data_IF_578991800687
#
_entry.id   IF_578991800687
#
_cell.length_a   1.000
_cell.length_b   1.000
_cell.length_c   1.000
_cell.angle_alpha   90.00
_cell.angle_beta   90.00
_cell.angle_gamma   90.00
#
_symmetry.space_group_name_H-M   'P 1'
#
loop_
_entity.id
_entity.type
_entity.pdbx_description
1 polymer ?
#
# COMPACT_ATOMS: atom_id res chain seq x y z
N UNK A 1 -17.60 37.83 -69.33
CA UNK A 1 -17.69 38.06 -67.96
C UNK A 1 -18.24 36.95 -67.05
N UNK A 2 -17.14 35.82 -66.57
CA UNK A 2 -17.61 34.81 -65.78
C UNK A 2 -16.36 34.78 -64.52
N UNK A 3 -16.98 35.25 -63.54
CA UNK A 3 -16.21 35.32 -62.41
C UNK A 3 -15.94 33.85 -61.85
N UNK A 4 -14.89 33.54 -61.84
CA UNK A 4 -14.01 32.34 -60.68
C UNK A 4 -14.72 32.55 -59.21
N UNK A 5 -15.43 31.78 -58.24
CA UNK A 5 -15.11 31.39 -56.90
C UNK A 5 -14.42 30.57 -56.34
N UNK A 6 -13.78 30.50 -55.84
CA UNK A 6 -12.85 29.56 -55.04
C UNK A 6 -13.00 29.19 -53.84
N UNK A 7 -13.61 28.30 -53.25
CA UNK A 7 -14.30 28.05 -51.91
C UNK A 7 -13.02 27.70 -51.30
N UNK A 8 -12.45 28.78 -50.24
CA UNK A 8 -11.66 28.55 -49.51
C UNK A 8 -12.00 27.44 -48.14
N UNK A 9 -11.89 26.77 -47.76
CA UNK A 9 -12.21 25.56 -46.61
C UNK A 9 -11.22 26.00 -45.84
N UNK A 10 -12.09 26.96 -44.44
CA UNK A 10 -11.51 26.92 -43.62
C UNK A 10 -11.72 26.02 -42.56
N UNK A 11 -10.64 25.04 -42.16
CA UNK A 11 -10.90 23.90 -41.42
C UNK A 11 -10.45 24.79 -40.23
N UNK A 12 -10.98 25.42 -39.46
CA UNK A 12 -10.67 25.74 -38.21
C UNK A 12 -10.93 24.20 -36.89
N UNK A 13 -9.23 23.99 -36.87
CA UNK A 13 -9.14 23.18 -36.11
C UNK A 13 -8.68 23.25 -34.42
N UNK A 14 -10.28 23.35 -33.60
CA UNK A 14 -10.70 23.29 -32.43
C UNK A 14 -10.11 21.98 -31.85
N UNK A 15 -8.98 22.55 -31.52
CA UNK A 15 -8.03 21.28 -30.55
C UNK A 15 -9.09 21.84 -29.31
N UNK A 16 -10.31 21.00 -28.79
CA UNK A 16 -10.45 20.77 -28.08
C UNK A 16 -10.00 20.33 -27.06
N UNK A 17 -8.88 20.71 -26.04
CA UNK A 17 -8.24 20.84 -25.03
C UNK A 17 -9.42 19.76 -24.00
N UNK A 18 -9.34 18.78 -23.91
CA UNK A 18 -10.09 17.99 -22.69
C UNK A 18 -8.90 17.90 -21.60
N UNK A 19 -9.09 19.23 -20.92
CA UNK A 19 -8.77 18.62 -19.45
C UNK A 19 -9.58 17.15 -19.25
N UNK A 20 -8.41 16.28 -19.09
CA UNK A 20 -8.73 15.48 -18.30
C UNK A 20 -8.95 16.13 -16.44
N UNK A 21 -10.07 16.57 -16.02
CA UNK A 21 -9.60 16.69 -14.51
C UNK A 21 -10.10 15.10 -13.70
N UNK A 22 -8.51 14.86 -13.68
CA UNK A 22 -8.52 13.28 -12.60
C UNK A 22 -9.12 14.04 -11.44
N UNK A 23 -10.05 13.11 -11.38
CA UNK A 23 -11.07 13.58 -9.86
C UNK A 23 -10.04 13.20 -8.79
N UNK A 24 -9.98 14.36 -7.76
CA UNK A 24 -9.57 14.05 -6.54
C UNK A 24 -8.78 12.87 -5.99
N UNK A 25 -9.93 11.93 -6.08
CA UNK A 25 -10.12 10.46 -6.04
C UNK A 25 -8.99 9.33 -6.18
N UNK A 26 -8.26 10.06 -7.41
CA UNK A 26 -7.69 8.86 -8.34
C UNK A 26 -6.25 9.19 -7.38
N UNK A 27 -5.99 10.36 -7.60
CA UNK A 27 -4.31 10.93 -6.97
C UNK A 27 -4.33 10.04 -5.43
N UNK A 28 -5.79 10.44 -4.68
CA UNK A 28 -5.88 10.17 -3.39
C UNK A 28 -5.18 8.79 -3.26
N UNK A 29 -6.09 7.83 -4.46
CA UNK A 29 -6.20 6.31 -4.14
C UNK A 29 -4.59 5.89 -4.42
N UNK A 30 -4.00 6.77 -5.78
CA UNK A 30 -2.50 6.35 -6.19
C UNK A 30 -1.54 7.11 -4.62
N UNK A 31 -1.71 8.08 -4.56
CA UNK A 31 -0.97 8.17 -2.68
C UNK A 31 -0.58 7.15 -1.92
N UNK A 32 -1.98 6.66 -1.19
CA UNK A 32 -2.39 5.77 -0.05
C UNK A 32 -1.69 4.60 -0.81
N UNK A 33 -1.79 3.70 -1.92
CA UNK A 33 -1.41 3.15 -2.50
C UNK A 33 -0.11 2.52 -2.30
N UNK A 34 1.05 3.91 -2.70
CA UNK A 34 2.23 3.79 -2.97
C UNK A 34 3.27 4.04 -1.52
N UNK A 35 2.02 4.63 -0.37
CA UNK A 35 3.05 4.28 0.80
C UNK A 35 2.49 3.05 1.54
N UNK A 36 1.42 2.50 1.35
CA UNK A 36 1.25 1.18 1.77
C UNK A 36 2.27 -0.17 1.34
N UNK A 37 2.51 0.31 -0.11
CA UNK A 37 3.48 -0.91 -0.34
C UNK A 37 5.06 -0.34 -0.21
N UNK A 38 5.33 1.03 0.11
CA UNK A 38 6.30 1.30 0.80
C UNK A 38 6.43 0.71 2.05
N UNK A 39 5.68 0.41 2.77
CA UNK A 39 5.52 0.25 4.09
C UNK A 39 5.54 -1.36 4.42
N UNK A 40 4.68 -2.17 3.31
CA UNK A 40 5.38 -3.55 3.04
C UNK A 40 7.15 -3.92 3.04
N UNK A 41 7.20 -2.91 1.77
CA UNK A 41 8.46 -3.18 1.63
C UNK A 41 9.48 -3.11 2.83
N UNK A 42 9.41 -2.04 2.99
CA UNK A 42 10.50 -1.52 4.44
C UNK A 42 9.92 -2.73 5.78
N UNK A 43 9.08 -3.25 5.80
CA UNK A 43 8.97 -4.32 6.43
C UNK A 43 8.76 -5.83 6.12
N UNK A 44 9.59 -5.99 5.03
CA UNK A 44 10.25 -7.14 4.38
C UNK A 44 9.07 -8.31 4.05
N UNK A 45 7.89 -7.31 3.76
CA UNK A 45 6.67 -8.48 3.25
C UNK A 45 6.33 -8.33 2.24
N UNK A 46 7.31 -8.88 0.99
CA UNK A 46 7.23 -8.55 0.06
C UNK A 46 6.52 -8.93 -0.62
N UNK A 47 5.73 -9.96 -0.60
CA UNK A 47 3.97 -10.62 -0.86
C UNK A 47 3.09 -9.92 -1.09
N UNK A 48 3.25 -8.85 0.05
CA UNK A 48 2.43 -7.58 0.07
C UNK A 48 2.55 -6.47 -0.35
N UNK A 49 3.96 -6.29 -0.49
CA UNK A 49 4.65 -4.74 -1.28
C UNK A 49 4.56 -4.62 -2.65
N UNK A 50 4.94 -6.09 -3.52
CA UNK A 50 4.85 -6.47 -4.83
C UNK A 50 3.39 -6.00 -5.75
N UNK A 51 2.54 -6.26 -5.06
CA UNK A 51 1.00 -6.62 -6.01
C UNK A 51 0.70 -5.00 -5.76
N UNK A 52 1.29 -4.03 -4.58
CA UNK A 52 0.68 -2.64 -4.64
C UNK A 52 1.35 -1.68 -5.72
N UNK A 53 2.70 -2.25 -5.59
CA UNK A 53 3.53 -1.69 -6.95
C UNK A 53 3.25 -1.80 -8.23
N UNK A 54 2.89 -2.78 -8.30
CA UNK A 54 2.24 -3.34 -9.83
C UNK A 54 0.66 -2.72 -9.84
N UNK A 55 0.03 -2.74 -9.39
CA UNK A 55 -0.81 -1.63 -9.42
C UNK A 55 -0.75 -0.40 -9.74
N UNK A 56 0.42 0.65 -8.61
CA UNK A 56 0.66 1.50 -9.39
C UNK A 56 1.29 1.75 -10.23
N UNK A 57 2.30 0.76 -10.89
CA UNK A 57 2.70 0.36 -11.98
C UNK A 57 1.90 0.44 -13.29
N UNK A 58 0.70 -0.41 -13.46
CA UNK A 58 -0.28 -0.25 -14.16
C UNK A 58 -0.68 1.20 -14.73
N UNK A 59 -1.20 2.01 -13.72
CA UNK A 59 -1.43 3.18 -13.58
C UNK A 59 -0.46 3.92 -14.43
N UNK A 60 0.75 3.81 -14.10
CA UNK A 60 1.63 4.60 -14.61
C UNK A 60 2.98 3.84 -14.79
N UNK A 61 3.44 3.24 -15.78
CA UNK A 61 4.18 2.03 -16.28
C UNK A 61 5.66 2.97 -17.04
N UNK A 62 5.59 4.20 -16.88
CA UNK A 62 6.70 4.71 -17.31
C UNK A 62 7.66 5.72 -16.16
N UNK A 63 6.69 5.16 -14.96
CA UNK A 63 7.35 5.87 -13.23
C UNK A 63 8.64 5.37 -13.51
N UNK A 64 9.99 5.85 -13.63
CA UNK A 64 11.02 4.91 -12.90
C UNK A 64 11.17 4.73 -11.50
N UNK A 65 10.68 5.26 -10.52
CA UNK A 65 10.69 5.62 -9.20
C UNK A 65 9.73 4.13 -8.69
N UNK A 66 8.61 3.88 -9.74
CA UNK A 66 7.80 2.62 -9.52
C UNK A 66 8.68 1.38 -9.43
N UNK A 67 9.19 1.62 -10.62
CA UNK A 67 9.56 0.28 -11.58
C UNK A 67 10.82 0.20 -10.82
N UNK A 68 11.43 1.00 -9.96
CA UNK A 68 12.69 0.84 -9.17
C UNK A 68 12.18 -0.41 -7.49
N UNK A 69 11.01 0.14 -7.50
CA UNK A 69 10.83 -0.52 -5.87
C UNK A 69 9.97 -1.62 -6.08
N UNK A 70 9.46 -1.64 -7.45
CA UNK A 70 8.88 -3.33 -8.16
C UNK A 70 10.72 -4.02 -8.21
N UNK A 71 11.47 -3.26 -8.80
CA UNK A 71 12.68 -3.94 -8.65
C UNK A 71 13.40 -4.69 -7.40
N UNK A 72 13.61 -3.49 -6.44
CA UNK A 72 13.48 -3.75 -5.27
C UNK A 72 13.13 -4.91 -4.08
N UNK A 73 11.57 -5.04 -4.52
CA UNK A 73 10.72 -5.92 -4.16
C UNK A 73 11.37 -7.17 -4.79
N UNK A 74 11.74 -7.11 -6.00
CA UNK A 74 12.11 -8.61 -6.73
C UNK A 74 13.55 -9.59 -5.85
N UNK A 75 14.46 -8.35 -5.59
CA UNK A 75 15.53 -8.40 -5.04
C UNK A 75 15.74 -9.08 -3.77
N UNK A 76 14.60 -9.05 -3.28
CA UNK A 76 14.05 -9.49 -1.29
C UNK A 76 13.39 -10.61 -1.41
N UNK A 77 13.09 -11.51 -2.59
CA UNK A 77 12.53 -12.56 -3.26
C UNK A 77 13.50 -13.67 -2.45
N UNK A 78 13.03 -14.71 -2.05
CA UNK A 78 13.98 -15.77 -1.54
C UNK A 78 14.53 -16.81 -3.00
N UNK A 79 13.94 -17.07 -4.07
CA UNK A 79 14.32 -17.23 -5.12
C UNK A 79 14.85 -16.06 -6.14
N UNK A 80 16.47 -15.96 -6.60
CA UNK A 80 16.35 -14.75 -7.84
C UNK A 80 15.73 -15.52 -8.78
N UNK A 81 15.22 -13.78 -9.26
CA UNK A 81 14.39 -14.02 -10.52
C UNK A 81 15.05 -12.50 -11.64
N UNK A 82 14.84 -12.82 -12.79
CA UNK A 82 15.49 -12.05 -14.09
C UNK A 82 14.18 -11.03 -14.04
N UNK A 83 13.23 -11.08 -13.03
CA UNK A 83 12.62 -9.61 -13.09
C UNK A 83 13.18 -8.88 -11.89
N UNK A 84 13.47 -8.87 -10.91
CA UNK A 84 14.38 -7.75 -10.48
C UNK A 84 15.17 -7.09 -11.41
N UNK A 85 16.22 -7.64 -12.60
CA UNK A 85 16.78 -6.85 -12.88
C UNK A 85 15.61 -6.19 -14.40
N UNK A 86 14.93 -6.80 -14.77
CA UNK A 86 13.93 -5.99 -15.64
C UNK A 86 13.63 -4.70 -15.37
N UNK A 87 13.00 -4.27 -13.92
CA UNK A 87 12.21 -3.49 -13.37
C UNK A 87 13.25 -2.54 -12.87
N UNK A 88 14.44 -2.69 -12.38
CA UNK A 88 15.53 -2.17 -12.17
C UNK A 88 16.37 -1.63 -13.05
N UNK A 89 16.29 -2.02 -14.29
CA UNK A 89 17.03 -1.74 -15.52
C UNK A 89 16.04 -0.67 -15.95
N UNK A 90 14.93 -0.87 -16.16
CA UNK A 90 13.48 0.56 -16.33
C UNK A 90 13.90 1.80 -15.47
N UNK A 91 13.96 1.44 -13.93
CA UNK A 91 13.74 2.66 -12.87
C UNK A 91 15.32 3.24 -13.15
N UNK A 92 16.49 2.70 -13.09
CA UNK A 92 17.76 2.94 -13.59
C UNK A 92 17.58 4.19 -14.82
N UNK A 93 16.51 4.53 -16.07
CA UNK A 93 16.41 5.26 -16.84
C UNK A 93 16.54 6.49 -16.66
N UNK A 94 15.99 7.19 -15.44
CA UNK A 94 16.10 7.89 -14.95
C UNK A 94 16.16 8.26 -13.56
N UNK A 95 17.86 8.43 -13.23
CA UNK A 95 17.98 8.96 -12.09
C UNK A 95 18.42 9.99 -11.29
N UNK A 96 17.87 10.47 -10.07
CA UNK A 96 18.37 11.71 -9.63
C UNK A 96 19.01 11.63 -8.25
N UNK A 97 19.52 12.54 -7.96
CA UNK A 97 20.74 12.19 -7.00
C UNK A 97 20.15 13.17 -5.64
N UNK A 98 18.62 14.48 -5.85
CA UNK A 98 17.95 14.94 -5.45
C UNK A 98 16.46 13.85 -5.22
N UNK A 99 16.89 12.78 -5.47
CA UNK A 99 15.27 12.19 -5.34
C UNK A 99 14.79 12.08 -3.80
N UNK A 100 13.55 12.47 -3.70
CA UNK A 100 12.53 12.48 -2.68
C UNK A 100 11.54 11.34 -2.19
N UNK A 101 12.69 10.40 -1.15
CA UNK A 101 11.97 9.21 -0.94
C UNK A 101 10.06 9.32 -0.48
N UNK A 102 9.83 10.53 0.08
CA UNK A 102 8.60 11.29 0.51
C UNK A 102 7.49 11.03 -0.19
N UNK A 103 8.48 11.91 -1.51
CA UNK A 103 6.95 12.02 -2.77
C UNK A 103 6.77 10.47 -4.02
N UNK A 104 5.13 10.62 -3.05
CA UNK A 104 4.33 9.65 -4.06
C UNK A 104 4.15 9.66 -5.47
N UNK A 105 4.21 11.22 -5.67
CA UNK A 105 4.74 11.97 -7.18
C UNK A 105 5.72 11.66 -8.00
N UNK A 106 7.22 11.22 -6.90
CA UNK A 106 8.29 11.47 -7.27
C UNK A 106 8.28 10.03 -8.57
N UNK A 107 9.02 10.87 -9.85
CA UNK A 107 9.09 10.20 -11.58
C UNK A 107 10.49 9.27 -11.81
N UNK A 108 11.56 10.00 -11.10
CA UNK A 108 13.19 9.25 -10.71
C UNK A 108 13.38 8.12 -9.75
N UNK A 109 14.24 7.52 -9.80
CA UNK A 109 14.77 6.81 -9.03
C UNK A 109 15.80 7.56 -8.31
N UNK A 110 16.22 6.45 -7.07
CA UNK A 110 17.25 7.13 -6.51
C UNK A 110 18.37 6.53 -7.20
N UNK A 111 19.47 7.01 -6.98
CA UNK A 111 21.14 6.51 -7.21
C UNK A 111 21.28 4.84 -6.12
N UNK A 112 20.37 4.44 -5.38
CA UNK A 112 20.47 3.05 -4.78
C UNK A 112 20.09 2.21 -5.59
N UNK A 113 19.31 2.20 -7.33
CA UNK A 113 19.11 1.60 -8.23
C UNK A 113 20.23 0.82 -8.74
N UNK A 114 21.21 1.23 -9.22
CA UNK A 114 22.35 0.67 -9.10
C UNK A 114 23.14 -0.11 -7.82
N UNK A 115 23.08 0.00 -6.70
CA UNK A 115 23.26 -0.58 -5.86
C UNK A 115 21.93 -2.51 -5.87
N UNK A 116 20.91 -1.94 -5.97
CA UNK A 116 19.80 -2.82 -6.24
C UNK A 116 20.09 -3.43 -7.81
N UNK A 117 20.66 -3.06 -8.50
CA UNK A 117 21.06 -3.59 -10.16
C UNK A 117 21.98 -4.49 -9.29
N UNK A 118 23.25 -4.35 -8.79
CA UNK A 118 24.51 -4.98 -8.32
C UNK A 118 23.93 -6.39 -8.11
N UNK A 119 23.30 -6.05 -6.73
CA UNK A 119 22.46 -7.02 -6.25
C UNK A 119 22.02 -8.47 -7.11
N UNK A 120 20.74 -7.63 -7.83
CA UNK A 120 19.97 -8.79 -9.13
C UNK A 120 20.65 -8.94 -10.29
N UNK A 121 21.81 -8.54 -10.63
CA UNK A 121 22.75 -9.47 -11.27
C UNK A 121 23.76 -10.16 -10.82
N UNK A 122 24.22 -10.18 -10.03
CA UNK A 122 24.93 -11.12 -9.01
C UNK A 122 24.46 -12.16 -8.66
N UNK A 123 23.05 -12.29 -8.24
CA UNK A 123 22.06 -13.03 -8.08
C UNK A 123 21.52 -14.29 -9.24
N UNK A 124 21.80 -13.60 -10.44
CA UNK A 124 21.20 -13.95 -11.51
C UNK A 124 22.59 -14.33 -12.56
N UNK A 125 23.97 -14.11 -11.74
CA UNK A 125 25.40 -14.73 -12.84
C UNK A 125 25.50 -13.83 -13.87
N UNK A 126 25.00 -12.62 -13.90
CA UNK A 126 25.50 -11.51 -14.92
C UNK A 126 26.57 -10.84 -14.02
N UNK A 127 27.87 -11.64 -13.79
CA UNK A 127 28.97 -10.64 -12.48
C UNK A 127 29.65 -9.68 -13.99
N UNK A 128 29.77 -9.28 -14.59
CA UNK A 128 30.49 -8.36 -15.14
C UNK A 128 29.21 -7.17 -15.15
N UNK A 129 27.97 -7.40 -15.17
CA UNK A 129 26.94 -6.08 -15.16
C UNK A 129 26.70 -5.91 -13.81
N UNK A 130 27.06 -6.95 -12.68
CA UNK A 130 27.17 -6.54 -11.40
C UNK A 130 28.43 -5.58 -11.05
N UNK A 131 29.59 -6.23 -11.50
CA UNK A 131 30.76 -4.92 -11.67
C UNK A 131 30.66 -3.88 -12.30
N UNK A 132 29.92 -3.40 -13.16
CA UNK A 132 29.89 -1.97 -13.44
C UNK A 132 29.11 -1.55 -12.55
N UNK A 133 27.78 -2.03 -12.30
CA UNK A 133 26.97 -1.10 -11.46
C UNK A 133 27.75 -0.79 -10.26
N UNK A 134 28.11 -2.17 -9.43
CA UNK A 134 28.98 -1.56 -8.59
C UNK A 134 29.95 -0.16 -8.42
N UNK A 135 30.36 -0.14 -9.42
CA UNK A 135 31.48 0.92 -9.60
C UNK A 135 30.53 1.83 -9.66
N UNK A 136 29.45 1.98 -10.29
CA UNK A 136 28.64 3.21 -11.15
C UNK A 136 28.21 3.96 -9.61
N UNK A 137 27.37 3.36 -8.73
CA UNK A 137 26.76 3.14 -7.78
C UNK A 137 28.12 4.16 -6.73
N UNK A 138 29.18 3.57 -6.48
CA UNK A 138 30.28 4.36 -6.30
C UNK A 138 30.62 5.47 -6.35
N UNK A 139 30.95 5.67 -7.40
CA UNK A 139 31.11 6.95 -8.33
C UNK A 139 30.26 7.96 -7.84
N UNK A 140 28.55 7.35 -8.06
CA UNK A 140 27.35 8.31 -7.74
C UNK A 140 27.24 8.72 -6.06
N UNK A 141 27.68 7.48 -5.20
CA UNK A 141 27.27 7.89 -4.00
C UNK A 141 28.31 8.46 -3.07
N UNK A 142 29.58 8.23 -3.27
CA UNK A 142 30.79 8.69 -3.01
C UNK A 142 31.23 7.91 -1.95
N UNK A 143 31.97 9.05 -0.42
CA UNK A 143 32.87 8.24 0.28
C UNK A 143 32.21 8.91 1.99
N UNK A 144 31.66 8.07 2.44
CA UNK A 144 31.15 8.68 3.26
C UNK A 144 31.63 7.81 4.65
N UNK A 145 31.70 8.43 6.16
CA UNK A 145 32.27 8.22 7.66
C UNK A 145 32.11 6.22 7.21
N UNK A 146 30.82 6.34 7.83
CA UNK A 146 30.43 4.85 7.29
C UNK A 146 29.77 4.04 5.86
N UNK A 147 30.81 3.57 5.24
CA UNK A 147 30.25 3.19 3.58
C UNK A 147 29.85 2.06 4.06
N UNK A 148 28.71 1.58 4.16
CA UNK A 148 28.14 0.05 4.39
C UNK A 148 27.96 -0.48 3.00
N UNK A 149 27.19 0.42 2.36
CA UNK A 149 26.72 0.37 0.89
C UNK A 149 27.47 -0.02 0.03
N UNK A 150 28.48 0.79 -0.54
CA UNK A 150 29.15 0.87 -1.43
C UNK A 150 30.30 -0.51 -1.15
N UNK A 151 30.51 -0.97 0.16
CA UNK A 151 31.29 -2.20 0.09
C UNK A 151 30.56 -3.49 0.36
N UNK A 152 29.15 -3.24 0.88
CA UNK A 152 28.12 -4.11 0.49
C UNK A 152 28.27 -4.67 -0.91
N UNK A 153 27.81 -3.87 -1.76
CA UNK A 153 27.92 -3.81 -3.27
C UNK A 153 29.02 -4.42 -3.74
N UNK A 154 30.03 -4.00 -4.01
CA UNK A 154 31.67 -4.12 -3.91
C UNK A 154 31.82 -6.05 -3.25
N UNK A 155 31.57 -6.46 -2.18
CA UNK A 155 30.80 -7.81 -1.93
C UNK A 155 30.07 -8.58 -2.53
N UNK A 156 28.92 -7.49 -3.10
CA UNK A 156 27.77 -9.06 -4.06
C UNK A 156 28.71 -8.54 -5.83
N UNK A 157 29.10 -7.86 -5.93
CA UNK A 157 30.05 -8.03 -7.17
C UNK A 157 31.35 -9.30 -7.91
N UNK A 158 31.79 -9.10 -6.32
CA UNK A 158 33.06 -9.96 -6.10
C UNK A 158 32.47 -11.34 -5.70
N UNK A 159 31.65 -11.70 -4.82
CA UNK A 159 30.96 -13.14 -4.71
C UNK A 159 30.33 -13.80 -6.13
N UNK A 160 29.80 -12.87 -7.01
CA UNK A 160 29.31 -13.45 -8.08
C UNK A 160 30.29 -14.50 -9.21
N UNK A 161 30.11 -15.66 -8.92
CA UNK A 161 31.18 -16.61 -9.57
C UNK A 161 30.11 -17.08 -10.84
N UNK A 162 31.33 -16.51 -11.99
CA UNK A 162 31.10 -17.03 -13.52
C UNK A 162 31.17 -18.38 -13.97
N UNK A 163 30.71 -19.58 -12.99
CA UNK A 163 30.91 -20.64 -13.06
C UNK A 163 30.21 -21.68 -14.50
N UNK A 164 29.18 -20.81 -14.52
CA UNK A 164 28.06 -21.35 -15.75
C UNK A 164 28.95 -20.22 -17.04
N UNK A 165 28.89 -21.29 -18.17
CA UNK A 165 29.39 -20.80 -19.68
C UNK A 165 27.34 -20.15 -19.30
N UNK A 166 27.03 -19.11 -20.02
CA UNK A 166 26.22 -18.40 -20.55
C UNK A 166 24.95 -18.99 -21.07
N UNK A 167 24.37 -19.41 -20.86
CA UNK A 167 22.79 -19.85 -21.52
C UNK A 167 22.39 -18.77 -22.14
N UNK A 168 21.83 -18.61 -23.91
CA UNK A 168 20.99 -17.43 -24.09
C UNK A 168 20.03 -17.08 -23.71
N UNK A 169 20.33 -15.71 -23.74
CA UNK A 169 18.49 -14.63 -22.86
C UNK A 169 17.41 -15.50 -23.83
N UNK A 170 17.36 -15.40 -24.80
CA UNK A 170 15.77 -16.58 -25.41
C UNK A 170 14.94 -17.23 -24.88
N UNK A 171 15.09 -18.07 -23.37
CA UNK A 171 14.62 -18.91 -23.12
C UNK A 171 13.68 -18.61 -21.77
N UNK A 172 14.30 -17.35 -21.69
CA UNK A 172 13.71 -17.31 -19.78
C UNK A 172 12.90 -15.98 -19.90
N UNK A 173 11.74 -16.47 -20.47
CA UNK A 173 10.04 -15.54 -20.59
C UNK A 173 9.08 -16.61 -20.09
N UNK A 174 9.42 -16.57 -18.57
CA UNK A 174 7.71 -16.83 -18.07
C UNK A 174 6.80 -15.89 -17.93
N UNK A 175 5.63 -16.63 -18.42
CA UNK A 175 4.11 -15.72 -17.93
C UNK A 175 4.10 -16.03 -16.87
N UNK A 176 3.44 -14.73 -16.02
CA UNK A 176 3.32 -15.06 -14.50
C UNK A 176 1.79 -15.23 -14.01
N UNK A 177 1.35 -16.11 -13.42
CA UNK A 177 0.26 -16.01 -12.74
C UNK A 177 -0.02 -15.45 -11.31
N UNK A 178 -1.08 -14.83 -10.94
CA UNK A 178 -1.38 -13.75 -9.81
C UNK A 178 -1.14 -14.61 -8.35
N UNK A 179 -0.70 -13.68 -7.78
CA UNK A 179 -0.29 -14.30 -5.99
C UNK A 179 -1.92 -14.43 -5.29
N UNK A 180 -1.55 -15.28 -4.46
CA UNK A 180 -3.08 -15.99 -3.66
C UNK A 180 -2.89 -15.44 -2.34
N UNK A 181 -4.03 -14.78 -1.83
CA UNK A 181 -3.98 -13.93 -0.38
C UNK A 181 -4.78 -15.12 0.84
N UNK A 182 -4.36 -14.86 1.74
CA UNK A 182 -4.82 -16.37 3.00
C UNK A 182 -5.86 -15.77 3.68
N UNK A 183 -7.21 -15.70 2.75
CA UNK A 183 -8.73 -15.20 3.23
C UNK A 183 -9.13 -16.15 4.06
N UNK A 184 -9.18 -16.49 5.24
CA UNK A 184 -10.51 -17.15 6.00
C UNK A 184 -11.78 -16.98 6.08
N UNK A 185 -12.52 -17.86 5.20
CA UNK A 185 -14.06 -17.73 5.37
C UNK A 185 -15.10 -18.77 6.20
N UNK A 186 -16.11 -18.40 6.52
CA UNK A 186 -16.61 -18.93 7.34
C UNK A 186 -17.89 -19.21 6.22
N UNK A 187 -18.37 -20.47 5.96
CA UNK A 187 -19.45 -20.89 5.52
C UNK A 187 -20.95 -20.36 6.05
N UNK A 188 -21.74 -19.99 5.51
CA UNK A 188 -23.37 -19.03 6.01
C UNK A 188 -24.33 -19.74 5.40
N UNK A 189 -25.14 -20.76 6.24
CA UNK A 189 -25.89 -21.15 5.59
C UNK A 189 -27.66 -20.38 6.52
N UNK A 190 -28.27 -20.07 5.47
CA UNK A 190 -29.27 -19.29 6.47
C UNK A 190 -30.40 -20.16 6.65
N UNK A 191 -30.62 -19.83 8.14
CA UNK A 191 -32.09 -21.28 8.37
C UNK A 191 -33.26 -21.19 7.56
N UNK A 192 -33.78 -19.53 6.72
CA UNK A 192 -35.01 -19.23 6.24
C UNK A 192 -34.55 -20.21 4.73
N UNK A 193 -36.26 -20.31 4.50
CA UNK A 193 -36.50 -20.85 3.16
C UNK A 193 -36.52 -19.69 2.20
N UNK A 194 -36.94 -18.41 2.42
CA UNK A 194 -37.14 -16.64 2.06
C UNK A 194 -36.00 -16.41 1.58
N UNK A 195 -35.92 -15.49 0.33
CA UNK A 195 -34.84 -14.28 -0.16
C UNK A 195 -34.21 -13.34 1.04
N UNK A 196 -33.29 -12.87 1.12
CA UNK A 196 -32.85 -12.42 1.90
C UNK A 196 -32.26 -11.35 0.59
N UNK A 197 -32.99 -9.85 0.77
CA UNK A 197 -32.23 -8.78 0.58
C UNK A 197 -31.19 -8.09 1.03
N UNK A 198 -30.78 -7.45 0.29
CA UNK A 198 -29.42 -6.93 0.79
C UNK A 198 -28.61 -5.78 0.10
N UNK A 199 -28.05 -4.77 0.62
CA UNK A 199 -27.42 -3.49 -0.32
C UNK A 199 -26.10 -3.93 -0.64
N UNK A 200 -25.76 -3.81 -1.42
CA UNK A 200 -24.53 -4.45 -1.94
C UNK A 200 -23.65 -3.02 -2.12
N UNK A 201 -22.33 -2.87 -1.59
CA UNK A 201 -21.71 -1.36 -1.76
C UNK A 201 -20.46 -1.16 -2.24
N UNK A 202 -20.15 -2.56 -2.50
CA UNK A 202 -18.58 -2.41 -3.56
C UNK A 202 -18.77 -4.01 -3.58
N UNK A 203 -17.78 -4.10 -4.31
CA UNK A 203 -16.75 -5.25 -4.96
C UNK A 203 -15.61 -4.94 -4.85
N UNK A 204 -14.32 -5.80 -4.21
CA UNK A 204 -13.37 -5.54 -4.76
C UNK A 204 -12.37 -7.07 -4.43
N UNK A 205 -11.35 -6.77 -5.20
CA UNK A 205 -10.62 -8.12 -5.86
C UNK A 205 -9.49 -8.18 -4.07
N UNK A 206 -9.61 -6.74 -3.40
CA UNK A 206 -8.58 -7.09 -2.08
C UNK A 206 -9.42 -6.61 -0.74
N UNK A 207 -9.33 -7.05 0.45
CA UNK A 207 -10.08 -6.60 1.71
C UNK A 207 -9.95 -5.25 1.60
N UNK A 208 -11.18 -4.51 1.40
CA UNK A 208 -11.68 -2.81 1.97
C UNK A 208 -11.66 -3.51 3.65
N UNK A 209 -10.85 -3.09 4.29
CA UNK A 209 -11.72 -2.91 5.56
C UNK A 209 -13.12 -2.45 6.10
N UNK A 210 -13.23 -2.69 7.05
CA UNK A 210 -14.96 -2.42 7.04
C UNK A 210 -14.80 -0.44 7.89
N UNK A 211 -13.97 -0.48 8.48
CA UNK A 211 -13.69 1.35 8.74
C UNK A 211 -13.67 2.16 7.93
N UNK A 212 -13.44 1.68 6.61
CA UNK A 212 -13.57 2.95 5.93
C UNK A 212 -14.29 2.92 4.53
N UNK A 213 -15.26 2.34 5.28
CA UNK A 213 -17.01 2.60 4.93
C UNK A 213 -17.29 3.81 5.69
N UNK A 214 -17.41 4.57 5.62
CA UNK A 214 -17.84 5.81 6.02
C UNK A 214 -19.26 6.33 6.14
N UNK A 215 -19.60 6.44 7.50
CA UNK A 215 -21.20 6.54 8.03
C UNK A 215 -21.94 4.95 7.58
N UNK A 216 -21.58 4.28 7.33
CA UNK A 216 -21.91 2.66 7.46
C UNK A 216 -21.55 1.73 8.70
N UNK A 217 -22.46 0.83 9.15
CA UNK A 217 -22.07 0.25 9.95
C UNK A 217 -22.82 -1.58 9.70
N UNK A 218 -22.59 -1.99 10.28
CA UNK A 218 -23.27 -3.58 10.04
C UNK A 218 -22.77 -3.95 8.59
N UNK A 219 -21.79 -3.74 8.07
CA UNK A 219 -20.89 -4.43 6.86
C UNK A 219 -20.65 -5.71 7.06
N UNK A 220 -21.00 -6.47 6.39
CA UNK A 220 -20.78 -7.97 6.04
C UNK A 220 -20.18 -7.99 4.60
N UNK A 221 -18.87 -9.07 4.85
CA UNK A 221 -17.95 -9.23 3.68
C UNK A 221 -18.41 -10.47 3.29
N UNK A 222 -18.28 -11.16 1.59
CA UNK A 222 -18.54 -12.64 1.11
C UNK A 222 -17.21 -12.61 0.26
N UNK A 223 -16.43 -13.87 0.24
CA UNK A 223 -15.56 -14.04 -0.92
C UNK A 223 -16.97 -14.95 -2.23
N UNK A 224 -16.68 -14.72 -3.33
CA UNK A 224 -17.60 -14.97 -3.94
C UNK A 224 -16.30 -15.79 -5.64
N UNK A 225 -16.60 -17.04 -5.83
CA UNK A 225 -16.29 -17.57 -6.89
C UNK A 225 -14.93 -17.19 -7.77
N UNK A 226 -14.97 -15.80 -7.96
CA UNK A 226 -14.14 -15.07 -8.92
C UNK A 226 -13.00 -14.70 -8.01
N UNK A 227 -12.87 -14.93 -7.04
CA UNK A 227 -11.59 -14.08 -5.94
C UNK A 227 -12.17 -12.49 -5.71
N UNK A 228 -13.53 -12.27 -5.55
CA UNK A 228 -14.15 -10.47 -5.24
C UNK A 228 -14.51 -11.08 -4.28
N UNK A 229 -14.27 -9.61 -3.15
CA UNK A 229 -14.66 -9.74 -2.03
C UNK A 229 -16.18 -8.44 -2.17
N UNK A 230 -17.29 -9.33 -1.80
CA UNK A 230 -18.11 -8.64 -1.96
C UNK A 230 -18.69 -8.31 -0.71
N UNK A 231 -19.13 -6.85 -0.32
CA UNK A 231 -19.60 -5.77 0.83
C UNK A 231 -21.16 -5.34 0.76
N UNK A 232 -22.10 -5.99 1.88
CA UNK A 232 -23.34 -5.79 1.82
C UNK A 232 -23.21 -5.10 3.32
N UNK A 233 -24.73 -4.90 3.38
CA UNK A 233 -25.41 -4.61 4.05
C UNK A 233 -26.93 -4.04 4.46
N UNK A 234 -27.71 -5.22 5.81
CA UNK A 234 -28.69 -5.20 5.97
C UNK A 234 -29.37 -7.25 5.18
N UNK A 235 -30.08 -7.65 5.69
CA UNK A 235 -30.33 -8.89 5.57
C UNK A 235 -32.50 -8.68 5.65
N UNK A 236 -33.00 -8.37 4.64
CA UNK A 236 -34.24 -7.88 4.48
C UNK A 236 -34.99 -8.80 3.73
N UNK A 237 -36.83 -9.54 4.09
CA UNK A 237 -37.19 -10.41 3.49
C UNK A 237 -38.18 -9.70 2.50
N UNK A 238 -38.02 -8.24 2.38
CA UNK A 238 -38.75 -7.44 1.15
C UNK A 238 -37.82 -6.70 0.90
N UNK A 239 -37.80 -6.41 -0.57
CA UNK A 239 -36.98 -5.48 -2.00
C UNK A 239 -37.73 -4.35 -1.01
N UNK A 240 -38.98 -4.18 -0.67
CA UNK A 240 -39.22 -2.26 -0.41
C UNK A 240 -38.39 -2.26 1.14
N UNK A 241 -38.08 -3.13 1.65
CA UNK A 241 -37.29 -2.58 3.04
C UNK A 241 -35.72 -2.78 2.78
N UNK A 242 -35.17 -3.24 1.50
CA UNK A 242 -33.76 -2.92 1.13
C UNK A 242 -34.16 -1.56 0.07
N UNK A 243 -34.97 -1.20 -0.26
CA UNK A 243 -35.33 -0.02 -0.71
C UNK A 243 -34.91 1.19 0.00
N UNK A 244 -35.48 1.03 1.28
CA UNK A 244 -35.10 2.25 2.10
C UNK A 244 -34.01 2.67 2.34
N UNK A 245 -33.09 1.18 2.99
CA UNK A 245 -31.70 1.39 3.44
C UNK A 245 -31.10 1.73 1.98
N UNK A 246 -31.15 1.22 0.83
CA UNK A 246 -30.54 1.42 -0.20
C UNK A 246 -30.55 3.37 -0.42
N UNK A 247 -31.95 4.06 -0.14
CA UNK A 247 -32.05 5.28 -0.48
C UNK A 247 -30.80 6.31 1.37
N UNK A 248 -30.72 5.67 1.92
CA UNK A 248 -29.79 6.11 3.45
C UNK A 248 -28.55 5.65 2.55
N UNK A 249 -28.49 4.53 1.89
CA UNK A 249 -26.83 4.14 1.64
C UNK A 249 -26.28 5.39 0.54
N UNK A 250 -26.76 5.46 -0.13
CA UNK A 250 -26.97 6.55 -1.64
C UNK A 250 -27.03 8.09 -0.66
N UNK A 251 -27.38 8.17 0.17
CA UNK A 251 -27.35 9.47 0.94
C UNK A 251 -26.00 9.61 1.83
N UNK A 252 -25.27 8.69 2.06
CA UNK A 252 -24.14 8.66 2.85
C UNK A 252 -23.38 8.28 1.77
N UNK A 253 -23.02 8.71 0.52
CA UNK A 253 -22.30 8.62 -0.78
C UNK A 253 -21.53 7.08 -1.65
N UNK A 254 -22.72 6.46 -1.40
CA UNK A 254 -22.37 4.94 -2.08
C UNK A 254 -23.71 5.25 -3.15
N UNK A 255 -23.27 6.12 -4.07
CA UNK A 255 -24.54 6.21 -5.12
C UNK A 255 -24.70 4.87 -6.14
N UNK A 256 -23.64 3.88 -6.43
CA UNK A 256 -23.50 2.77 -7.26
C UNK A 256 -24.32 1.65 -6.28
N UNK A 257 -24.65 1.85 -5.02
CA UNK A 257 -24.99 0.66 -4.15
C UNK A 257 -26.77 0.26 -5.00
N UNK A 258 -26.43 -1.42 -4.71
CA UNK A 258 -28.04 -2.04 -5.49
C UNK A 258 -28.36 -2.97 -4.53
N UNK A 259 -29.44 -3.45 -4.62
CA UNK A 259 -30.14 -4.53 -4.12
C UNK A 259 -29.60 -6.02 -4.72
N UNK A 260 -29.07 -6.76 -3.56
CA UNK A 260 -28.68 -8.30 -4.20
C UNK A 260 -29.71 -8.97 -3.05
N UNK A 261 -29.80 -10.42 -3.43
CA UNK A 261 -30.32 -11.38 -3.06
C UNK A 261 -29.30 -12.19 -2.58
N UNK A 262 -29.42 -12.68 -1.18
CA UNK A 262 -28.42 -13.60 -0.58
C UNK A 262 -28.48 -14.20 0.16
N UNK A 263 -29.84 -14.60 0.13
CA UNK A 263 -30.21 -16.18 0.23
C UNK A 263 -31.22 -16.72 -0.94
N UNK A 264 -30.81 -17.27 -1.75
CA UNK A 264 -31.62 -17.18 -3.21
C UNK A 264 -31.60 -18.64 -3.03
N UNK A 265 -32.81 -19.13 -2.76
CA UNK A 265 -33.17 -20.47 -2.80
C UNK A 265 -33.08 -21.46 -3.91
N UNK A 266 -32.83 -20.87 -5.01
CA UNK A 266 -32.49 -21.41 -6.55
C UNK A 266 -31.13 -22.19 -7.06
N UNK A 267 -31.63 -23.76 -6.63
CA UNK A 267 -30.28 -24.74 -6.82
C UNK A 267 -29.22 -24.33 -7.96
N UNK A 268 -29.25 -23.48 -8.73
CA UNK A 268 -28.43 -22.72 -9.70
C UNK A 268 -27.61 -21.28 -9.68
N UNK A 269 -28.32 -20.30 -8.82
CA UNK A 269 -28.78 -19.14 -8.40
C UNK A 269 -27.47 -18.47 -7.61
N UNK A 270 -26.52 -18.00 -8.04
CA UNK A 270 -25.88 -17.20 -7.17
C UNK A 270 -24.95 -17.58 -5.95
N UNK A 271 -24.21 -18.21 -6.03
CA UNK A 271 -23.20 -18.46 -4.76
C UNK A 271 -22.19 -17.26 -4.14
N UNK A 272 -22.15 -16.46 -4.54
CA UNK A 272 -21.30 -15.26 -4.58
C UNK A 272 -21.40 -14.55 -2.77
N UNK A 273 -22.45 -15.52 -2.20
CA UNK A 273 -22.50 -14.58 -0.82
C UNK A 273 -22.41 -16.08 0.27
N UNK A 274 -21.65 -17.20 0.43
CA UNK A 274 -21.97 -18.47 0.87
C UNK A 274 -20.71 -17.87 2.14
N UNK A 275 -19.54 -17.64 1.55
CA UNK A 275 -18.27 -17.48 2.20
C UNK A 275 -18.35 -16.39 2.27
N UNK A 276 -18.50 -15.94 3.86
CA UNK A 276 -18.34 -15.22 4.60
C UNK A 276 -17.06 -14.71 5.04
N UNK A 277 -16.37 -13.65 4.97
CA UNK A 277 -15.00 -13.30 4.79
C UNK A 277 -15.21 -13.03 6.78
N UNK A 278 -14.03 -13.40 7.43
CA UNK A 278 -13.66 -13.49 8.67
C UNK A 278 -12.21 -12.34 9.06
N UNK A 279 -11.22 -13.02 8.23
CA UNK A 279 -9.95 -12.05 8.49
C UNK A 279 -9.44 -12.72 7.03
N UNK A 280 -8.65 -11.34 6.26
CA UNK A 280 -7.50 -11.62 5.62
C UNK A 280 -5.94 -11.62 6.45
N UNK A 281 -5.24 -12.20 6.00
CA UNK A 281 -3.74 -12.25 6.68
C UNK A 281 -4.02 -12.01 7.96
N UNK A 282 -4.39 -12.77 8.66
CA UNK A 282 -4.76 -13.19 10.36
C UNK A 282 -5.57 -12.07 10.69
N UNK A 283 -5.47 -10.71 10.38
CA UNK A 283 -6.87 -9.72 10.75
C UNK A 283 -8.08 -9.58 10.05
N UNK A 284 -8.97 -9.23 11.46
CA UNK A 284 -10.07 -9.81 11.43
C UNK A 284 -10.92 -8.39 10.77
N UNK A 285 -11.60 -8.79 9.65
CA UNK A 285 -12.13 -7.22 9.13
C UNK A 285 -13.53 -6.79 9.98
N UNK A 286 -13.63 -6.91 11.02
CA UNK A 286 -14.19 -6.51 12.17
C UNK A 286 -13.58 -5.27 13.27
N UNK A 287 -12.22 -5.52 13.31
CA UNK A 287 -11.41 -4.44 13.90
C UNK A 287 -11.75 -3.74 14.18
N UNK A 288 -11.46 -2.61 15.22
CA UNK A 288 -11.69 -1.68 15.42
C UNK A 288 -10.51 -1.07 16.12
N UNK A 289 -10.20 -0.05 15.95
CA UNK A 289 -8.72 0.76 16.66
C UNK A 289 -9.59 1.31 17.95
N UNK A 290 -9.24 1.32 19.31
CA UNK A 290 -9.94 1.73 20.35
C UNK A 290 -8.67 2.42 21.37
N UNK A 291 -9.11 3.72 21.98
CA UNK A 291 -8.00 3.96 22.95
C UNK A 291 -6.41 4.22 22.31
N UNK A 292 -5.69 4.45 22.57
CA UNK A 292 -4.14 5.17 22.48
C UNK A 292 -3.73 4.49 21.10
N UNK A 293 -3.59 5.24 20.62
CA UNK A 293 -2.43 4.89 19.31
C UNK A 293 -0.96 5.01 19.31
N UNK A 294 0.14 4.95 19.46
CA UNK A 294 1.32 4.96 19.16
C UNK A 294 2.51 4.66 18.00
N UNK A 295 2.45 5.96 17.68
CA UNK A 295 3.48 5.70 16.40
C UNK A 295 4.82 5.46 17.21
N UNK A 296 5.84 4.83 15.77
CA UNK A 296 7.30 4.19 16.18
C UNK A 296 7.89 4.53 14.99
N UNK A 297 9.30 4.61 14.81
CA UNK A 297 10.15 4.21 14.04
C UNK A 297 10.76 3.03 13.86
N UNK A 298 10.49 1.99 12.94
CA UNK A 298 10.87 0.73 12.65
C UNK A 298 12.26 1.08 11.73
N UNK A 299 13.31 0.68 12.58
CA UNK A 299 14.85 0.41 11.87
C UNK A 299 15.23 -0.66 11.41
N UNK A 300 14.41 -2.05 11.94
CA UNK A 300 15.08 -3.33 10.96
C UNK A 300 13.79 -4.19 11.70
N UNK A 301 13.81 -5.30 10.54
CA UNK A 301 12.69 -6.51 10.90
C UNK A 301 13.60 -7.95 10.68
N UNK A 302 13.54 -9.02 11.46
CA UNK A 302 15.07 -9.69 11.39
C UNK A 302 14.30 -11.03 11.93
N UNK A 303 14.66 -12.28 11.14
CA UNK A 303 13.94 -13.54 11.63
C UNK A 303 15.63 -14.13 12.50
N UNK A 304 16.46 -14.73 12.13
CA UNK A 304 17.25 -15.26 12.84
C UNK A 304 18.51 -14.96 13.26
N UNK A 305 18.97 -13.84 12.52
CA UNK A 305 20.45 -12.72 13.18
C UNK A 305 20.29 -11.51 12.78
N UNK A 306 20.74 -10.47 13.21
CA UNK A 306 20.92 -9.24 13.21
C UNK A 306 22.18 -9.15 12.74
N UNK A 307 22.32 -8.14 11.46
CA UNK A 307 23.30 -7.87 10.87
C UNK A 307 24.27 -7.57 11.72
N UNK A 308 25.51 -8.27 11.26
CA UNK A 308 26.58 -7.04 12.49
C UNK A 308 27.08 -5.66 12.01
N UNK A 309 26.45 -5.08 11.11
CA UNK A 309 26.36 -3.73 11.03
C UNK A 309 25.64 -2.85 11.67
N UNK A 310 24.58 -3.90 11.69
CA UNK A 310 23.26 -3.09 12.50
C UNK A 310 23.06 -3.47 14.27
N UNK A 311 24.27 -4.29 14.73
CA UNK A 311 24.78 -4.27 15.77
C UNK A 311 25.53 -3.29 16.42
N UNK A 312 26.18 -2.78 16.02
CA UNK A 312 27.06 -1.62 16.04
C UNK A 312 26.37 -0.48 16.45
N UNK A 313 25.27 -0.08 15.50
CA UNK A 313 24.20 0.52 15.40
C UNK A 313 23.20 0.66 16.96
N UNK A 314 22.50 -0.90 17.36
CA UNK A 314 22.32 -1.04 18.30
C UNK A 314 22.67 -0.27 19.54
N UNK A 315 23.85 -1.03 19.43
CA UNK A 315 24.71 0.19 20.69
C UNK A 315 24.87 1.45 20.88
N UNK A 316 24.75 2.26 19.85
CA UNK A 316 24.56 3.64 19.84
C UNK A 316 22.98 4.22 20.06
N UNK A 317 22.64 3.73 19.54
CA UNK A 317 20.81 3.60 19.74
C UNK A 317 20.24 3.54 21.07
N UNK A 318 19.77 4.75 21.52
CA UNK A 318 19.06 4.43 23.08
C UNK A 318 17.56 4.39 22.40
N UNK A 319 16.81 3.55 23.63
CA UNK A 319 15.13 3.67 23.87
C UNK A 319 14.92 2.74 22.33
N UNK A 320 15.50 1.49 21.68
CA UNK A 320 15.30 0.57 21.14
C UNK A 320 13.89 -0.45 21.71
N UNK A 321 13.05 -0.45 21.15
CA UNK A 321 11.91 -1.42 21.93
C UNK A 321 11.60 -2.73 20.57
N UNK A 322 11.63 -3.90 21.02
CA UNK A 322 11.65 -5.45 20.29
C UNK A 322 10.11 -5.98 20.24
N UNK A 323 9.54 -5.83 19.22
CA UNK A 323 8.13 -6.77 19.08
C UNK A 323 8.91 -7.92 18.02
N UNK A 324 8.21 -9.48 18.47
CA UNK A 324 8.47 -10.43 18.13
C UNK A 324 6.89 -10.76 17.61
N UNK A 325 6.47 -11.15 16.18
CA UNK A 325 5.45 -11.73 15.63
C UNK A 325 6.25 -12.98 14.63
N UNK A 326 5.56 -13.59 14.53
CA UNK A 326 5.61 -14.87 13.29
C UNK A 326 6.98 -15.32 12.80
N UNK A 327 7.76 -15.48 14.40
CA UNK A 327 9.87 -15.82 14.23
C UNK A 327 10.56 -14.73 13.36
N UNK A 328 9.98 -12.94 13.60
CA UNK A 328 10.76 -12.08 13.12
C UNK A 328 10.23 -10.96 14.62
N UNK A 329 11.36 -10.91 14.41
CA UNK A 329 12.37 -9.79 15.61
C UNK A 329 11.86 -8.07 14.72
N UNK A 330 10.75 -7.17 15.46
CA UNK A 330 11.07 -5.85 14.94
C UNK A 330 11.58 -4.84 15.37
N UNK A 331 12.09 -4.04 15.20
CA UNK A 331 13.11 -3.17 15.97
C UNK A 331 12.71 -1.87 15.95
N UNK A 332 12.34 -0.97 16.81
CA UNK A 332 11.44 0.04 16.64
C UNK A 332 11.78 1.39 17.74
N UNK A 333 12.20 2.61 17.43
CA UNK A 333 12.31 3.68 18.06
C UNK A 333 11.21 4.67 18.39
N UNK A 334 10.78 5.09 19.56
CA UNK A 334 10.62 6.33 20.54
C UNK A 334 9.09 5.76 20.41
N UNK A 335 8.18 6.40 20.88
CA UNK A 335 6.79 6.21 21.10
C UNK A 335 6.14 7.76 20.89
N UNK A 336 5.98 7.81 20.10
CA UNK A 336 4.67 8.92 19.46
C UNK A 336 3.38 9.74 19.56
N UNK A 337 2.82 10.00 19.63
CA UNK A 337 1.43 10.89 20.06
C UNK A 337 0.95 10.93 18.44
N UNK A 338 1.47 11.32 17.36
CA UNK A 338 1.40 11.47 16.14
C UNK A 338 2.42 11.65 15.29
N UNK A 339 2.01 10.91 13.76
CA UNK A 339 2.77 10.52 12.70
C UNK A 339 4.15 11.56 12.44
N UNK A 340 3.95 13.38 12.53
CA UNK A 340 4.80 14.41 12.37
C UNK A 340 5.70 14.22 12.96
N UNK A 341 5.98 13.97 14.31
CA UNK A 341 6.78 13.72 15.65
C UNK A 341 7.41 12.35 15.39
N UNK A 342 6.94 11.50 14.82
CA UNK A 342 7.31 9.76 14.24
C UNK A 342 8.47 10.17 13.39
N UNK A 343 8.14 11.37 12.45
CA UNK A 343 8.78 11.42 10.87
C UNK A 343 9.97 12.43 11.60
N UNK A 344 9.75 13.28 12.41
CA UNK A 344 10.72 14.20 12.82
C UNK A 344 12.31 13.00 13.14
N UNK A 345 11.47 11.86 13.90
CA UNK A 345 12.38 11.33 14.70
C UNK A 345 13.11 10.32 13.10
N UNK A 346 12.54 9.90 12.52
CA UNK A 346 12.98 8.74 11.43
C UNK A 346 13.95 10.08 10.51
N UNK A 347 13.78 11.26 10.62
CA UNK A 347 14.69 11.92 9.47
C UNK A 347 16.23 12.10 10.21
N UNK A 348 16.08 12.08 11.77
CA UNK A 348 17.63 12.23 12.56
C UNK A 348 18.06 10.83 12.58
N UNK A 349 17.29 10.18 12.23
CA UNK A 349 17.48 8.28 12.08
C UNK A 349 18.36 8.05 10.88
N UNK A 350 17.96 9.19 9.81
CA UNK A 350 17.98 8.56 8.68
C UNK A 350 19.78 9.51 8.46
N UNK A 351 19.69 10.47 8.88
CA UNK A 351 21.20 11.28 9.48
C UNK A 351 22.16 10.39 10.02
N UNK A 352 21.36 9.58 11.01
CA UNK A 352 22.55 8.64 11.86
C UNK A 352 22.93 7.43 11.02
N UNK A 353 22.42 7.35 9.76
CA UNK A 353 22.71 6.29 8.74
C UNK A 353 21.71 5.41 9.32
N UNK A 354 20.10 5.76 9.28
CA UNK A 354 19.48 4.54 9.51
C UNK A 354 18.67 4.64 8.10
N UNK A 355 18.65 4.80 6.51
CA UNK A 355 18.25 5.27 5.80
C UNK A 355 17.36 4.47 5.55
N UNK A 356 16.60 3.58 5.95
CA UNK A 356 16.06 2.59 6.24
C UNK A 356 14.15 2.71 6.85
N UNK A 357 14.57 3.39 7.93
CA UNK A 357 13.63 3.68 9.03
C UNK A 357 12.38 4.35 8.59
N UNK A 358 11.34 3.64 9.30
CA UNK A 358 9.63 4.37 8.62
C UNK A 358 8.94 4.10 9.67
N UNK A 359 7.54 4.82 10.07
CA UNK A 359 6.89 5.28 11.01
C UNK A 359 5.94 4.13 10.73
N UNK A 360 5.65 3.34 11.84
CA UNK A 360 4.55 2.15 11.93
C UNK A 360 4.17 3.19 12.77
N UNK A 361 2.64 2.69 12.78
CA UNK A 361 1.36 2.47 14.46
C UNK A 361 1.11 1.51 15.01
N UNK A 362 1.08 1.54 16.08
CA UNK A 362 0.45 0.53 17.11
C UNK A 362 -0.72 0.94 18.06
N UNK A 363 -1.88 0.09 17.97
CA UNK A 363 -2.64 0.56 19.17
C UNK A 363 -2.81 -1.10 19.75
N UNK A 364 -2.52 -0.53 21.25
CA UNK A 364 -2.34 -0.94 22.35
C UNK A 364 -0.67 -2.16 21.68
N UNK A 365 -0.66 -3.28 21.84
CA UNK A 365 0.62 -4.00 21.32
C UNK A 365 0.50 -4.51 19.81
N UNK A 366 -0.76 -4.22 19.37
CA UNK A 366 -1.17 -4.68 18.14
C UNK A 366 -0.98 -3.46 17.13
N UNK A 367 0.32 -4.07 15.92
CA UNK A 367 0.86 -3.31 14.86
C UNK A 367 -0.56 -2.85 13.82
N UNK A 368 -0.77 -1.51 13.65
CA UNK A 368 -1.91 -1.09 12.68
C UNK A 368 -1.49 -0.75 11.61
N UNK A 369 -1.88 -0.34 10.10
CA UNK A 369 -1.71 0.38 9.16
C UNK A 369 -2.02 2.02 9.67
N UNK A 370 -0.62 2.70 9.53
CA UNK A 370 -0.27 4.11 9.76
C UNK A 370 -1.98 4.84 9.09
N UNK A 371 -2.73 4.66 8.00
CA UNK A 371 -3.73 5.03 7.25
C UNK A 371 -5.09 5.15 8.84
N UNK A 372 -5.28 3.42 9.06
CA UNK A 372 -5.87 3.22 10.32
C UNK A 372 -6.03 4.16 11.08
N UNK A 373 -4.82 4.33 11.58
CA UNK A 373 -4.26 4.91 12.95
C UNK A 373 -4.58 6.50 12.61
N UNK A 374 -4.04 7.24 11.69
CA UNK A 374 -4.50 8.44 10.98
C UNK A 374 -5.58 9.16 11.00
N UNK A 375 -6.96 8.10 10.51
CA UNK A 375 -8.15 8.04 10.56
C UNK A 375 -8.39 7.83 12.01
N UNK A 376 -8.39 6.70 12.50
CA UNK A 376 -9.12 7.24 14.13
C UNK A 376 -8.51 8.40 14.89
N UNK A 377 -7.63 8.78 14.87
CA UNK A 377 -7.22 10.21 15.67
C UNK A 377 -7.88 10.88 14.70
N UNK A 378 -8.05 11.37 13.62
CA UNK A 378 -8.90 12.30 12.92
C UNK A 378 -10.10 12.59 13.14
N UNK A 379 -10.39 11.06 13.48
CA UNK A 379 -12.25 11.15 13.90
C UNK A 379 -12.20 11.23 15.39
N UNK A 380 -11.65 11.07 16.29
CA UNK A 380 -11.61 11.36 17.24
C UNK A 380 -11.48 12.96 17.94
N UNK A 381 -10.40 13.23 16.59
CA UNK A 381 -10.13 14.85 17.12
C UNK A 381 -11.07 15.76 16.94
N UNK A 382 -11.99 15.61 16.05
CA UNK A 382 -13.40 15.78 15.05
C UNK A 382 -14.73 15.98 16.03
N UNK A 383 -14.96 14.58 16.80
CA UNK A 383 -15.77 14.08 17.79
C UNK A 383 -15.50 15.04 18.86
N UNK A 384 -14.35 15.06 19.41
CA UNK A 384 -14.10 15.87 20.60
C UNK A 384 -14.24 17.53 20.65
N UNK A 385 -13.66 18.35 18.73
CA UNK A 385 -14.41 19.43 18.94
C UNK A 385 -15.67 19.65 19.19
N UNK A 386 -16.57 19.07 18.49
CA UNK A 386 -17.71 19.03 18.52
C UNK A 386 -18.72 18.60 19.84
N UNK A 387 -18.27 17.58 20.43
CA UNK A 387 -18.84 17.97 21.77
C UNK A 387 -18.15 19.00 22.82
N UNK A 388 -17.03 19.25 22.30
CA UNK A 388 -16.63 20.76 23.42
C UNK A 388 -17.27 22.01 22.62
N UNK A 389 -17.67 22.01 21.71
CA UNK A 389 -18.58 23.10 21.11
C UNK A 389 -20.01 23.12 21.92
N UNK A 390 -20.35 22.00 21.64
CA UNK A 390 -21.75 21.22 22.45
C UNK A 390 -21.73 22.13 24.06
N UNK A 391 -20.77 21.48 24.37
CA UNK A 391 -20.56 21.90 25.86
C UNK A 391 -20.51 23.16 26.01
N UNK A 392 -19.69 24.05 25.55
CA UNK A 392 -19.78 26.03 25.23
C UNK A 392 -20.96 26.14 25.36
N UNK A 393 -21.93 25.56 24.01
CA UNK A 393 -23.21 25.84 23.90
C UNK A 393 -24.26 25.77 25.10
N UNK A 394 -24.18 24.62 25.64
CA UNK A 394 -24.85 24.21 26.45
C UNK A 394 -24.61 25.68 27.78
N UNK A 395 -23.87 25.30 28.85
CA UNK A 395 -22.79 26.29 29.28
C UNK A 395 -23.67 28.53 29.15
N UNK A 396 -23.03 28.46 27.89
CA UNK A 396 -24.18 29.86 27.71
C UNK A 396 -25.23 29.65 27.33
N UNK A 397 -26.14 28.41 27.35
CA UNK A 397 -27.26 28.60 27.65
C UNK A 397 -28.22 28.50 28.98
N UNK A 398 -27.34 28.14 30.22
CA UNK A 398 -27.68 27.77 31.36
C UNK A 398 -27.45 29.09 32.42
N UNK A 399 -26.03 29.92 31.32
CA UNK A 399 -26.20 31.50 32.57
C UNK A 399 -26.72 32.42 31.69
N UNK A 400 -27.65 32.29 30.77
CA UNK A 400 -28.62 33.06 30.38
C UNK A 400 -30.41 32.90 30.99
N UNK A 401 -29.87 31.45 31.36
CA UNK A 401 -31.33 31.13 32.08
C UNK A 401 -31.47 31.85 33.85
N UNK A 402 -29.74 32.01 34.08
CA UNK A 402 -29.60 32.56 35.24
C UNK A 402 -29.94 33.88 36.10
N UNK A 403 -30.32 35.04 34.72
CA UNK A 403 -30.56 36.12 34.97
C UNK A 403 -31.85 36.92 34.93
#
# INVERSE_FOLDING_TARGET
>A
MKKSAIYFCVCSLSVFCIFFYAKGNDKADFRDKFYKAKSYLAGGTIDKALPLFMELYDIDSTNSNISYLIGVCYTEVKTPTFKSIYYLEKGAQNISVDYNPGAYLETSSPIFAWYYLTIAYSQNDLCEKARSSATKFKELYGSHKNDFYTKDATNWAERCRSDHSEKPIAERKEIVPISEQKIVTKNIDYETKTPLYAVQIGAFSRLVPIWKFDNLSNVDAFMDKESMIRYVIGHFTYVSQANILLKAVWKSGYEDAFIVDINSIKKNVDQRYKESVVSVDDVSIKAKVVGRVNYRVQIGAFKESIPDDLVQLYLRLEGIKENMHDNVTSLSIGAFDDYETASIKRSELMEFGIPGAFVVAYNYDRKIPVDEANYYLSKNTSEEIDDGNSKKKKKRKRNKSAK
#
